data_IF_149699666463
#
_entry.id   IF_149699666463
#
_cell.length_a   1.000
_cell.length_b   1.000
_cell.length_c   1.000
_cell.angle_alpha   90.00
_cell.angle_beta   90.00
_cell.angle_gamma   90.00
#
_symmetry.space_group_name_H-M   'P 1'
#
loop_
_entity.id
_entity.type
_entity.pdbx_description
1 polymer ?
#
# COMPACT_ATOMS: atom_id res chain seq x y z
N UNK A 1 22.32 55.54 57.16
CA UNK A 1 21.47 54.24 56.66
C UNK A 1 20.65 54.90 55.42
N UNK A 2 20.80 54.03 54.02
CA UNK A 2 20.17 54.73 52.88
C UNK A 2 19.30 53.21 52.28
N UNK A 3 18.32 52.70 52.55
CA UNK A 3 17.51 52.13 51.50
C UNK A 3 18.12 52.33 49.96
N UNK A 4 17.80 50.99 49.02
CA UNK A 4 17.79 51.14 47.75
C UNK A 4 17.49 49.12 47.35
N UNK A 5 16.10 49.48 46.96
CA UNK A 5 15.61 47.86 46.25
C UNK A 5 16.19 47.32 45.28
N UNK A 6 16.00 45.98 45.47
CA UNK A 6 16.78 44.89 44.25
C UNK A 6 15.54 44.88 43.76
N UNK A 7 15.68 44.81 42.23
CA UNK A 7 15.30 44.51 41.32
C UNK A 7 15.84 43.64 40.04
N UNK A 8 15.36 42.07 40.02
CA UNK A 8 15.69 41.16 39.59
C UNK A 8 15.44 41.35 38.37
N UNK A 9 16.18 41.51 37.30
CA UNK A 9 16.19 41.66 35.78
C UNK A 9 16.19 40.48 35.33
N UNK A 10 15.40 39.13 35.09
CA UNK A 10 15.63 37.88 34.47
C UNK A 10 15.85 38.16 32.65
N UNK A 11 16.54 38.39 32.66
CA UNK A 11 17.06 38.45 30.78
C UNK A 11 16.59 36.89 30.33
N UNK A 12 15.77 36.38 29.45
CA UNK A 12 15.04 35.02 28.94
C UNK A 12 16.15 35.16 27.75
N UNK A 13 16.82 33.74 27.59
CA UNK A 13 17.25 33.70 26.32
C UNK A 13 16.33 33.84 24.90
N UNK A 14 16.20 34.01 23.89
CA UNK A 14 15.67 33.78 22.71
C UNK A 14 16.23 33.74 21.93
N UNK A 15 17.15 32.85 20.87
CA UNK A 15 17.54 32.46 19.95
C UNK A 15 16.36 31.97 18.63
N UNK A 16 16.38 33.35 18.43
CA UNK A 16 15.47 33.12 16.92
C UNK A 16 16.82 32.61 15.74
N UNK A 17 16.53 30.78 15.61
CA UNK A 17 16.84 30.26 14.77
C UNK A 17 15.24 31.09 12.86
N UNK A 18 15.81 31.56 12.68
CA UNK A 18 14.71 31.86 11.17
C UNK A 18 15.60 31.39 10.13
N UNK A 19 14.91 30.15 10.07
CA UNK A 19 15.17 29.03 9.52
C UNK A 19 14.17 29.17 8.62
N UNK A 20 13.96 29.92 7.24
CA UNK A 20 12.83 29.69 6.33
C UNK A 20 13.22 28.62 5.21
N UNK A 21 13.02 27.43 6.05
CA UNK A 21 13.26 26.29 5.01
C UNK A 21 12.09 25.94 3.60
N UNK A 22 12.34 26.41 3.22
CA UNK A 22 11.42 25.94 1.87
C UNK A 22 11.37 24.32 1.77
N UNK A 23 10.52 23.83 2.45
CA UNK A 23 9.81 22.39 2.11
C UNK A 23 9.62 22.16 0.70
N UNK A 24 10.10 21.37 0.14
CA UNK A 24 10.29 21.20 -1.53
C UNK A 24 8.57 20.52 -1.34
N UNK A 25 7.46 21.28 -1.55
CA UNK A 25 6.34 20.59 -2.24
C UNK A 25 6.59 19.22 -3.31
N UNK A 26 6.53 17.94 -2.87
CA UNK A 26 6.56 17.10 -3.17
C UNK A 26 5.20 17.34 -4.27
N UNK A 27 5.40 16.86 -5.33
CA UNK A 27 4.01 16.88 -6.02
C UNK A 27 3.55 15.43 -6.14
N UNK A 28 2.21 15.07 -5.47
CA UNK A 28 1.77 13.86 -5.70
C UNK A 28 2.10 12.95 -6.94
N UNK A 29 3.47 11.86 -6.23
CA UNK A 29 3.80 11.10 -7.39
C UNK A 29 2.67 10.44 -7.92
N UNK A 30 2.22 11.33 -9.07
CA UNK A 30 1.77 10.53 -10.91
C UNK A 30 1.99 8.80 -10.56
N UNK A 31 1.44 8.38 -10.00
CA UNK A 31 0.84 6.90 -9.89
C UNK A 31 0.56 6.31 -11.12
N UNK A 32 1.60 6.39 -12.53
CA UNK A 32 1.33 5.95 -13.64
C UNK A 32 1.17 4.77 -13.97
N UNK A 33 -0.16 4.19 -13.60
CA UNK A 33 -0.78 2.76 -14.45
C UNK A 33 0.31 1.97 -14.91
N UNK A 34 0.81 0.91 -14.94
CA UNK A 34 2.12 0.40 -15.94
C UNK A 34 1.42 0.00 -17.24
N UNK A 35 2.11 0.20 -18.36
CA UNK A 35 2.09 -0.47 -19.53
C UNK A 35 2.35 -2.10 -19.21
N UNK A 36 0.92 -2.62 -19.48
CA UNK A 36 0.50 -4.06 -19.42
C UNK A 36 1.83 -5.12 -19.84
N UNK A 37 2.42 -5.95 -19.36
CA UNK A 37 4.25 -6.15 -19.57
C UNK A 37 4.22 -6.82 -20.72
N UNK A 38 3.77 -8.16 -21.02
CA UNK A 38 3.76 -8.88 -22.11
C UNK A 38 2.32 -8.86 -22.36
N UNK A 39 1.76 -7.72 -23.37
CA UNK A 39 0.61 -7.08 -24.21
C UNK A 39 -0.43 -8.59 -24.72
N UNK A 40 0.23 -9.64 -24.54
CA UNK A 40 -0.39 -10.92 -25.67
C UNK A 40 -1.17 -11.80 -24.51
N UNK A 41 -0.73 -11.11 -23.50
CA UNK A 41 -1.20 -12.17 -22.40
C UNK A 41 -2.17 -11.57 -21.79
N UNK A 42 -3.43 -12.44 -21.03
CA UNK A 42 -4.57 -12.55 -19.99
C UNK A 42 -3.78 -11.19 -19.13
N UNK A 43 -3.98 -10.11 -18.56
CA UNK A 43 -3.37 -8.69 -17.54
C UNK A 43 -2.87 -9.87 -16.25
N UNK A 44 -3.47 -11.23 -15.80
CA UNK A 44 -3.02 -11.60 -14.88
C UNK A 44 -1.79 -12.34 -15.02
N UNK A 45 -1.08 -12.77 -15.91
CA UNK A 45 -0.15 -13.35 -16.09
C UNK A 45 1.09 -12.27 -17.17
N UNK A 46 0.76 -11.06 -17.16
CA UNK A 46 2.00 -10.45 -17.74
C UNK A 46 2.97 -9.88 -16.76
N UNK A 47 3.13 -10.17 -15.80
CA UNK A 47 4.00 -9.71 -14.60
C UNK A 47 4.87 -10.56 -14.09
N UNK A 48 6.32 -9.80 -14.04
CA UNK A 48 7.11 -11.18 -13.33
C UNK A 48 7.62 -10.52 -11.94
N UNK A 49 6.55 -10.86 -10.81
CA UNK A 49 6.56 -10.14 -9.71
C UNK A 49 7.72 -10.25 -8.91
N UNK A 50 8.74 -11.19 -8.80
CA UNK A 50 9.93 -11.46 -8.21
C UNK A 50 11.27 -11.35 -8.79
N UNK A 51 11.35 -10.94 -10.04
CA UNK A 51 12.52 -10.04 -10.97
C UNK A 51 13.56 -11.49 -11.45
N UNK A 52 12.77 -12.73 -12.05
CA UNK A 52 13.19 -13.71 -12.24
C UNK A 52 13.34 -13.80 -13.78
N UNK A 53 12.22 -12.79 -15.03
CA UNK A 53 12.44 -12.63 -16.11
C UNK A 53 11.19 -13.60 -16.74
N UNK A 54 10.58 -14.44 -16.20
CA UNK A 54 9.19 -15.39 -16.19
C UNK A 54 7.78 -14.64 -15.24
N UNK A 55 7.20 -14.64 -16.15
CA UNK A 55 5.57 -14.15 -15.82
C UNK A 55 5.09 -14.78 -14.62
N UNK A 56 4.55 -14.36 -13.71
CA UNK A 56 3.94 -14.59 -12.92
C UNK A 56 2.39 -14.65 -13.29
N UNK A 57 1.46 -15.99 -12.37
CA UNK A 57 0.19 -15.57 -11.84
C UNK A 57 -0.25 -14.75 -11.43
N UNK A 58 -1.43 -14.35 -11.61
CA UNK A 58 -2.56 -13.45 -10.12
C UNK A 58 -3.78 -14.53 -10.75
N UNK A 59 -4.08 -15.18 -9.39
CA UNK A 59 -5.43 -15.93 -9.30
C UNK A 59 -5.96 -15.36 -8.35
N UNK A 60 -7.31 -15.57 -8.69
CA UNK A 60 -8.49 -14.96 -7.50
C UNK A 60 -9.83 -15.94 -7.35
N UNK A 61 -10.15 -16.44 -6.75
CA UNK A 61 -11.28 -17.34 -6.64
C UNK A 61 -12.64 -16.12 -5.57
N UNK A 62 -13.54 -16.68 -6.45
CA UNK A 62 -14.96 -15.78 -5.44
C UNK A 62 -15.70 -17.18 -5.44
N UNK A 63 -15.83 -16.96 -3.52
CA UNK A 63 -16.49 -18.14 -3.22
C UNK A 63 -18.27 -17.20 -2.97
N UNK A 64 -19.27 -17.42 -3.91
CA UNK A 64 -20.66 -16.96 -3.48
C UNK A 64 -21.39 -17.88 -2.57
N UNK A 65 -22.09 -16.65 -1.75
CA UNK A 65 -23.08 -17.39 -0.50
C UNK A 65 -23.72 -16.34 0.41
N UNK A 66 -23.35 -16.37 1.61
CA UNK A 66 -24.15 -15.34 2.73
C UNK A 66 -23.19 -14.66 3.21
N UNK A 67 -21.71 -15.27 2.50
CA UNK A 67 -20.25 -14.31 2.99
C UNK A 67 -19.81 -14.77 1.57
N UNK A 68 -19.99 -13.63 0.98
CA UNK A 68 -18.85 -13.46 -0.14
C UNK A 68 -17.19 -13.24 -0.05
N UNK A 69 -16.71 -14.19 -0.51
CA UNK A 69 -15.14 -13.88 0.04
C UNK A 69 -14.71 -13.57 -1.53
N UNK A 70 -13.71 -12.97 -1.82
CA UNK A 70 -12.62 -13.28 -2.73
C UNK A 70 -11.10 -13.06 -1.69
N UNK A 71 -10.44 -14.32 -2.62
CA UNK A 71 -9.23 -14.25 -2.34
C UNK A 71 -8.33 -14.56 -3.61
N UNK A 72 -7.32 -14.01 -3.16
CA UNK A 72 -6.31 -13.62 -3.84
C UNK A 72 -4.76 -14.13 -3.78
N UNK A 73 -4.46 -14.65 -4.57
CA UNK A 73 -3.07 -15.54 -4.60
C UNK A 73 -2.54 -15.19 -6.20
N UNK A 74 -0.95 -15.06 -5.87
CA UNK A 74 0.26 -15.36 -6.87
C UNK A 74 0.93 -16.84 -6.80
N UNK A 75 0.99 -17.22 -8.14
CA UNK A 75 1.83 -18.23 -8.43
C UNK A 75 2.63 -18.01 -9.11
N UNK A 76 4.15 -18.15 -8.39
CA UNK A 76 5.21 -17.69 -9.11
C UNK A 76 5.51 -18.72 -9.73
N UNK A 77 6.12 -18.62 -11.10
CA UNK A 77 6.48 -19.50 -11.74
C UNK A 77 7.94 -20.55 -11.74
N UNK A 78 8.83 -19.62 -11.65
CA UNK A 78 10.22 -20.32 -11.13
C UNK A 78 10.29 -21.02 -9.90
N UNK A 79 9.28 -21.18 -8.83
CA UNK A 79 9.03 -21.75 -7.44
C UNK A 79 7.96 -22.54 -7.33
N UNK A 80 7.07 -22.98 -8.93
CA UNK A 80 5.82 -23.41 -8.53
C UNK A 80 5.09 -23.77 -7.06
N UNK A 81 5.18 -22.44 -7.09
CA UNK A 81 4.63 -22.05 -5.26
C UNK A 81 3.44 -21.10 -5.99
N UNK A 82 2.69 -21.45 -5.05
CA UNK A 82 1.62 -20.51 -4.62
C UNK A 82 1.41 -19.85 -3.52
N UNK A 83 1.28 -18.31 -3.46
CA UNK A 83 1.33 -17.26 -2.03
C UNK A 83 0.06 -16.88 -1.94
N UNK A 84 -0.46 -17.03 -1.35
CA UNK A 84 -1.72 -16.96 -0.84
C UNK A 84 -2.01 -15.65 0.05
N UNK A 85 -2.72 -14.16 -0.31
CA UNK A 85 -2.88 -12.87 -0.08
C UNK A 85 -3.70 -12.94 1.36
N UNK A 86 -3.14 -12.74 3.13
CA UNK A 86 -3.87 -13.12 3.88
C UNK A 86 -4.96 -11.73 3.98
N UNK A 87 -5.27 -11.29 2.91
CA UNK A 87 -6.79 -10.28 2.88
C UNK A 87 -7.50 -11.13 2.56
N UNK A 88 -9.28 -11.33 3.55
CA UNK A 88 -10.31 -11.90 3.07
C UNK A 88 -11.22 -10.67 2.68
N UNK A 89 -12.06 -10.63 1.51
CA UNK A 89 -12.17 -9.30 1.48
C UNK A 89 -13.95 -9.56 1.30
N UNK A 90 -14.60 -9.36 2.36
CA UNK A 90 -16.22 -9.88 2.70
C UNK A 90 -17.19 -8.70 1.84
N UNK A 91 -18.63 -9.26 1.58
CA UNK A 91 -18.86 -8.45 0.69
C UNK A 91 -19.20 -8.63 -0.72
N UNK A 92 -17.92 -8.91 -1.65
CA UNK A 92 -17.59 -8.81 -2.75
C UNK A 92 -16.23 -7.14 -3.10
N UNK A 93 -15.76 -8.16 -4.21
CA UNK A 93 -14.54 -6.24 -3.65
C UNK A 93 -15.23 -5.44 -4.72
N UNK A 94 -15.20 -4.18 -4.23
CA UNK A 94 -16.21 -3.45 -4.82
C UNK A 94 -15.20 -2.98 -6.26
N UNK A 95 -14.09 -2.71 -5.81
CA UNK A 95 -13.24 -2.38 -6.84
C UNK A 95 -13.83 -2.88 -8.00
N UNK A 96 -13.84 -4.47 -7.99
CA UNK A 96 -13.73 -5.00 -9.36
C UNK A 96 -12.22 -5.57 -9.29
N UNK A 97 -11.89 -6.74 -10.00
CA UNK A 97 -10.03 -7.49 -10.15
C UNK A 97 -9.62 -7.15 -11.43
N UNK A 98 -11.13 -6.68 -12.14
CA UNK A 98 -10.55 -6.10 -13.96
C UNK A 98 -9.73 -4.90 -14.11
N UNK A 99 -9.11 -4.61 -13.35
CA UNK A 99 -8.09 -2.93 -13.31
C UNK A 99 -9.02 -1.69 -13.85
N UNK A 100 -10.43 -2.03 -13.97
CA UNK A 100 -11.05 -1.11 -13.84
C UNK A 100 -11.32 0.02 -12.89
N UNK A 101 -11.32 -0.32 -12.12
CA UNK A 101 -10.75 1.00 -10.96
C UNK A 101 -9.84 0.61 -10.32
N UNK A 102 -8.65 1.35 -10.93
CA UNK A 102 -6.74 1.50 -10.64
C UNK A 102 -6.62 2.15 -9.45
N UNK A 103 -7.20 2.96 -9.01
CA UNK A 103 -7.30 3.51 -7.72
C UNK A 103 -7.46 2.59 -5.90
N UNK A 104 -8.48 1.57 -6.89
CA UNK A 104 -8.39 0.21 -5.27
C UNK A 104 -8.25 -1.01 -6.06
N UNK A 105 -7.18 -1.37 -7.08
CA UNK A 105 -6.81 -2.38 -7.38
C UNK A 105 -6.26 -2.28 -8.83
N UNK A 106 -5.04 -2.29 -8.95
CA UNK A 106 -4.11 -2.22 -10.03
C UNK A 106 -2.68 -3.26 -9.76
N UNK A 107 -1.84 -3.40 -10.71
CA UNK A 107 -0.22 -3.27 -10.71
C UNK A 107 0.49 -2.39 -11.21
N UNK A 108 1.53 -1.99 -10.33
CA UNK A 108 2.04 -1.14 -10.17
C UNK A 108 3.59 -1.03 -10.65
N UNK A 109 4.64 -0.35 -10.79
CA UNK A 109 6.30 -0.78 -10.72
C UNK A 109 6.38 -0.03 -9.40
N UNK A 110 7.26 -0.44 -8.39
CA UNK A 110 7.98 -0.06 -7.52
C UNK A 110 9.27 0.68 -7.64
N UNK A 111 9.81 1.11 -7.01
CA UNK A 111 10.72 1.56 -6.61
C UNK A 111 12.55 0.58 -6.95
N UNK A 112 12.18 -0.35 -6.73
CA UNK A 112 12.76 -1.45 -7.41
C UNK A 112 13.20 -1.90 -8.89
N UNK A 113 12.02 -1.54 -9.83
CA UNK A 113 11.51 -1.95 -11.09
C UNK A 113 10.67 -3.13 -10.84
N UNK A 114 10.34 -4.25 -9.63
CA UNK A 114 9.42 -4.43 -9.64
C UNK A 114 7.95 -4.63 -9.53
N UNK A 115 6.96 -5.28 -10.34
CA UNK A 115 5.19 -5.15 -9.72
C UNK A 115 5.40 -4.93 -8.35
N UNK A 116 4.28 -4.15 -8.23
CA UNK A 116 3.30 -4.78 -6.76
C UNK A 116 1.89 -4.55 -7.23
N UNK A 117 1.20 -5.51 -6.14
CA UNK A 117 -0.47 -5.55 -6.86
C UNK A 117 -0.70 -4.46 -5.62
N UNK A 118 -1.56 -3.00 -6.30
CA UNK A 118 -2.34 -2.45 -5.25
C UNK A 118 -3.37 -2.85 -4.66
N UNK A 119 -3.85 -2.82 -3.30
CA UNK A 119 -5.20 -3.12 -3.38
C UNK A 119 -5.37 -2.63 -1.90
N UNK A 120 -7.52 -1.74 -2.07
CA UNK A 120 -8.13 -1.90 -0.85
C UNK A 120 -8.29 -3.40 0.06
N UNK A 121 -8.36 -2.63 1.20
CA UNK A 121 -8.34 -4.27 1.86
C UNK A 121 -9.10 -4.14 3.18
N UNK A 122 -10.14 -4.36 3.68
CA UNK A 122 -11.09 -4.35 4.81
C UNK A 122 -11.79 -3.74 4.88
N UNK A 123 -12.06 -3.66 3.76
CA UNK A 123 -13.70 -2.81 3.19
C UNK A 123 -15.32 -3.91 3.00
N UNK A 124 -16.16 -3.16 3.62
CA UNK A 124 -17.20 -3.40 3.39
C UNK A 124 -18.79 -2.81 3.30
N UNK A 125 -19.00 -3.36 1.37
CA UNK A 125 -19.56 -2.31 0.52
C UNK A 125 -18.74 -0.88 0.30
N UNK A 126 -17.40 -1.32 0.13
CA UNK A 126 -16.40 -0.10 0.37
C UNK A 126 -16.59 1.13 1.29
N UNK A 127 -17.41 0.91 2.59
CA UNK A 127 -16.60 1.37 4.03
C UNK A 127 -15.26 0.85 4.70
N UNK A 128 -14.76 1.62 5.33
CA UNK A 128 -13.47 1.15 6.11
C UNK A 128 -13.81 0.10 6.98
N UNK A 129 -13.39 -0.48 7.41
CA UNK A 129 -13.23 -1.49 8.41
C UNK A 129 -12.51 -1.77 9.56
N UNK A 130 -12.44 -1.91 10.84
CA UNK A 130 -11.13 -1.92 11.38
C UNK A 130 -10.23 -3.25 11.13
N UNK A 131 -9.10 -2.65 10.90
CA UNK A 131 -7.96 -3.88 10.62
C UNK A 131 -7.79 -4.33 11.10
N UNK A 132 -7.34 -5.71 11.31
CA UNK A 132 -7.41 -6.69 12.09
C UNK A 132 -6.02 -6.81 12.92
N UNK A 133 -6.14 -6.59 14.05
CA UNK A 133 -5.07 -7.43 15.03
C UNK A 133 -3.79 -8.15 14.35
N UNK A 134 -4.26 -8.88 13.75
CA UNK A 134 -3.85 -9.78 12.90
C UNK A 134 -2.60 -9.80 11.85
N UNK A 135 -3.45 -8.54 11.37
CA UNK A 135 -2.33 -8.24 10.08
C UNK A 135 -1.76 -7.31 10.91
N UNK A 136 -1.86 -6.44 11.26
CA UNK A 136 -0.74 -5.45 11.70
C UNK A 136 0.06 -5.71 12.43
N UNK A 137 0.54 -7.04 13.39
CA UNK A 137 1.39 -7.42 13.60
C UNK A 137 2.03 -8.55 13.18
N UNK A 138 1.59 -9.22 12.54
CA UNK A 138 1.61 -10.33 11.13
C UNK A 138 2.61 -9.27 9.82
N UNK A 139 2.22 -8.55 9.35
CA UNK A 139 2.57 -8.16 8.30
C UNK A 139 1.99 -6.35 8.34
N UNK A 140 2.44 -5.37 9.64
CA UNK A 140 2.70 -4.41 9.77
C UNK A 140 1.71 -3.59 8.53
N UNK A 141 0.28 -4.04 8.69
CA UNK A 141 -0.58 -3.34 7.58
C UNK A 141 -1.48 -2.40 8.71
N UNK A 142 -1.54 -1.07 8.47
CA UNK A 142 -2.01 -0.08 9.01
C UNK A 142 -2.67 0.97 8.42
N UNK A 143 -2.92 0.49 7.15
CA UNK A 143 -3.90 1.45 5.45
C UNK A 143 -4.61 0.38 5.39
N UNK A 144 -5.74 0.81 4.60
CA UNK A 144 -6.84 0.07 4.09
C UNK A 144 -6.75 0.28 2.55
N UNK A 145 -5.44 0.93 2.02
CA UNK A 145 -4.44 0.65 0.82
C UNK A 145 -3.41 0.31 0.86
N UNK A 146 -3.13 -0.61 0.26
CA UNK A 146 -1.39 -1.21 0.42
C UNK A 146 -1.11 -1.58 -0.88
N UNK A 147 0.02 -2.05 -1.06
CA UNK A 147 0.60 -2.40 -2.17
C UNK A 147 1.57 -3.53 -2.00
N UNK A 148 1.30 -4.74 -2.48
CA UNK A 148 1.97 -6.35 -1.89
C UNK A 148 2.77 -6.41 -3.25
N UNK A 149 4.24 -6.98 -2.67
CA UNK A 149 5.48 -7.03 -3.65
C UNK A 149 5.78 -8.57 -3.13
N UNK A 150 6.65 -9.42 -4.39
CA UNK A 150 7.16 -10.37 -3.77
C UNK A 150 8.66 -10.72 -3.92
N UNK A 151 9.64 -9.94 -3.82
CA UNK A 151 10.69 -9.90 -3.91
C UNK A 151 11.75 -11.16 -3.56
N UNK A 152 12.31 -11.96 -4.40
CA UNK A 152 12.43 -13.43 -3.90
C UNK A 152 11.80 -14.30 -3.86
N UNK A 153 10.40 -14.23 -4.20
CA UNK A 153 9.59 -14.84 -4.28
C UNK A 153 8.61 -15.33 -2.62
N UNK A 154 9.21 -13.64 -1.68
CA UNK A 154 8.61 -13.53 -0.22
C UNK A 154 7.37 -12.14 -0.26
N UNK A 155 6.54 -12.43 0.27
CA UNK A 155 5.73 -11.52 0.40
C UNK A 155 5.97 -10.43 0.94
N UNK A 156 5.96 -8.95 0.08
CA UNK A 156 6.61 -7.64 1.05
C UNK A 156 5.41 -6.67 1.43
N UNK A 157 4.81 -6.13 2.09
CA UNK A 157 3.52 -5.00 1.84
C UNK A 157 4.28 -4.10 2.59
N UNK A 158 3.21 -2.83 1.49
CA UNK A 158 3.38 -1.17 1.75
C UNK A 158 2.43 -0.78 2.11
N UNK A 159 2.77 0.17 3.14
CA UNK A 159 0.73 0.63 3.41
C UNK A 159 1.01 2.06 2.88
N UNK A 160 -0.35 2.36 1.84
CA UNK A 160 -0.51 3.57 0.75
C UNK A 160 -1.08 4.72 1.71
N UNK A 161 -1.13 5.78 1.94
CA UNK A 161 -1.56 7.10 1.87
C UNK A 161 -2.98 6.78 1.48
N UNK A 162 -4.33 6.95 2.28
CA UNK A 162 -5.52 6.75 1.98
C UNK A 162 -6.22 7.78 1.65
N UNK A 163 -6.46 8.74 0.60
CA UNK A 163 -7.09 9.93 0.71
C UNK A 163 -8.71 9.69 -0.25
N UNK A 164 -9.37 9.79 1.30
CA UNK A 164 -10.79 9.64 1.36
C UNK A 164 -11.27 10.97 1.45
N UNK A 165 -11.35 11.37 -0.37
CA UNK A 165 -11.80 13.17 -0.30
C UNK A 165 -13.67 12.99 -0.13
#
# INVERSE_FOLDING_TARGET
>A
MRQQFIVFFVTMLLLGWSSCGSYPQGNPTTTTGIEKGDSALPWTEAYDFDGDKKNDEIIYDYTGGAHCCYKISVFLTSREDTIDLPFSMDGGYVGGLDLSQPERFNVLTSSDGLPEILMEIETYNGSPQPIPAKWKRKYGVESHLIAVGFPNGAIQLRNLEWDQE
#
